data_IF_082465280760
#
_entry.id   IF_082465280760
#
_cell.length_a   1.000
_cell.length_b   1.000
_cell.length_c   1.000
_cell.angle_alpha   90.00
_cell.angle_beta   90.00
_cell.angle_gamma   90.00
#
_symmetry.space_group_name_H-M   'P 1'
#
loop_
_entity.id
_entity.type
_entity.pdbx_description
1 polymer ?
#
# COMPACT_ATOMS: atom_id res chain seq x y z
N UNK A 1 -36.98 18.81 8.67
CA UNK A 1 -35.71 19.17 8.44
C UNK A 1 -34.86 19.64 9.81
N UNK A 2 -33.95 18.27 9.64
CA UNK A 2 -32.86 17.72 10.99
C UNK A 2 -31.65 18.41 9.98
N UNK A 3 -31.06 19.57 10.94
CA UNK A 3 -29.88 19.46 10.47
C UNK A 3 -28.70 18.76 11.16
N UNK A 4 -28.06 18.27 10.35
CA UNK A 4 -26.76 17.14 10.78
C UNK A 4 -25.89 18.25 11.27
N UNK A 5 -25.64 18.79 12.74
CA UNK A 5 -25.04 19.48 13.06
C UNK A 5 -23.60 18.10 13.32
N UNK A 6 -22.73 18.75 12.23
CA UNK A 6 -21.49 17.96 11.81
C UNK A 6 -20.90 18.79 12.89
N UNK A 7 -20.41 18.48 14.34
CA UNK A 7 -19.79 18.66 15.19
C UNK A 7 -18.00 18.55 14.18
N UNK A 8 -17.45 19.53 14.07
CA UNK A 8 -15.74 19.75 13.58
C UNK A 8 -15.14 19.13 14.48
N UNK A 9 -14.90 18.19 14.55
CA UNK A 9 -14.00 17.01 15.23
C UNK A 9 -12.82 18.00 15.11
N UNK A 10 -12.26 18.60 16.13
CA UNK A 10 -11.33 19.18 16.53
C UNK A 10 -9.95 18.46 17.11
N UNK A 11 -10.10 17.50 17.03
CA UNK A 11 -9.17 16.70 17.15
C UNK A 11 -7.94 16.77 16.71
N UNK A 12 -6.97 16.13 17.41
CA UNK A 12 -5.56 16.16 16.38
C UNK A 12 -5.53 15.08 15.20
N UNK A 13 -4.83 15.10 14.43
CA UNK A 13 -4.59 14.36 12.65
C UNK A 13 -3.69 13.44 13.54
N UNK A 14 -4.74 12.10 13.16
CA UNK A 14 -3.89 10.76 13.24
C UNK A 14 -3.12 9.79 12.10
N UNK A 15 -1.98 10.01 12.10
CA UNK A 15 -1.07 9.33 11.11
C UNK A 15 -1.58 7.80 11.26
N UNK A 16 -1.88 7.31 10.21
CA UNK A 16 -1.90 5.92 10.34
C UNK A 16 -0.96 5.21 8.62
N UNK A 17 -0.46 4.37 8.26
CA UNK A 17 0.42 3.77 7.67
C UNK A 17 -0.77 2.33 6.70
N UNK A 18 -1.35 2.34 5.30
CA UNK A 18 -1.64 1.14 4.64
C UNK A 18 -1.23 0.18 5.40
N UNK A 19 -0.27 0.09 5.46
CA UNK A 19 0.43 -1.29 6.11
C UNK A 19 -0.04 -1.74 7.37
N UNK A 20 0.10 -0.59 8.46
CA UNK A 20 -0.26 -0.56 9.36
C UNK A 20 -1.95 -0.89 9.88
N UNK A 21 -2.73 0.28 8.97
CA UNK A 21 -4.07 -0.05 8.32
C UNK A 21 -4.41 -1.70 8.33
N UNK A 22 -3.66 -2.08 7.20
CA UNK A 22 -4.02 -3.63 6.90
C UNK A 22 -3.45 -4.52 7.89
N UNK A 23 -3.03 -4.63 8.91
CA UNK A 23 -2.52 -5.38 10.02
C UNK A 23 -3.83 -5.17 11.17
N UNK A 24 -4.16 -4.32 11.04
CA UNK A 24 -5.71 -4.23 11.71
C UNK A 24 -7.38 -5.19 11.27
N UNK A 25 -6.77 -5.79 10.02
CA UNK A 25 -7.53 -6.42 8.94
C UNK A 25 -7.81 -8.13 9.70
N UNK A 26 -6.86 -8.33 10.39
CA UNK A 26 -6.09 -9.69 10.83
C UNK A 26 -6.99 -10.25 11.82
N UNK A 27 -7.39 -11.65 12.27
CA UNK A 27 -8.61 -11.70 12.61
C UNK A 27 -7.75 -11.92 14.06
N UNK A 28 -6.45 -11.63 14.59
CA UNK A 28 -5.95 -11.45 15.94
C UNK A 28 -5.50 -10.52 16.12
N UNK A 29 -6.05 -9.30 15.24
CA UNK A 29 -5.42 -7.84 15.48
C UNK A 29 -5.65 -7.52 16.99
N UNK A 30 -4.90 -7.13 17.54
CA UNK A 30 -4.41 -6.55 19.01
C UNK A 30 -5.32 -5.22 19.08
N UNK A 31 -6.18 -4.56 19.39
CA UNK A 31 -6.84 -3.47 19.46
C UNK A 31 -5.46 -2.49 20.39
N UNK A 32 -5.37 -3.16 21.60
CA UNK A 32 -4.31 -2.10 22.19
C UNK A 32 -3.44 -2.12 21.78
N UNK A 33 -2.54 -2.86 21.61
CA UNK A 33 -1.51 -2.65 20.52
C UNK A 33 -1.53 -1.73 19.61
N UNK A 34 -2.20 -1.94 18.62
CA UNK A 34 -2.95 -1.09 17.52
C UNK A 34 -2.70 0.24 17.92
N UNK A 35 -3.42 1.03 19.33
CA UNK A 35 -4.09 2.42 20.35
C UNK A 35 -2.70 2.49 20.52
N UNK A 36 -1.55 1.75 21.09
CA UNK A 36 0.03 1.82 21.86
C UNK A 36 0.88 2.62 20.76
N UNK A 37 0.64 1.65 19.10
CA UNK A 37 1.40 2.29 18.23
C UNK A 37 1.17 3.35 17.74
N UNK A 38 -0.22 3.93 17.51
CA UNK A 38 -0.53 4.84 17.09
C UNK A 38 -0.19 6.00 18.31
N UNK A 39 -0.64 5.87 19.60
CA UNK A 39 0.03 6.56 20.52
C UNK A 39 1.59 7.05 20.22
N UNK A 40 2.42 5.92 20.51
CA UNK A 40 3.81 6.08 20.43
C UNK A 40 3.92 6.62 18.76
N UNK A 41 3.65 7.32 17.88
CA UNK A 41 4.02 7.35 16.54
C UNK A 41 4.68 6.00 15.91
N UNK A 42 4.60 5.06 16.54
CA UNK A 42 4.88 3.36 15.91
C UNK A 42 6.39 3.82 16.86
N UNK A 43 7.26 4.32 17.12
CA UNK A 43 8.00 3.73 17.90
C UNK A 43 7.75 2.98 19.12
N UNK A 44 7.98 1.59 19.12
CA UNK A 44 8.16 0.39 20.16
C UNK A 44 9.26 0.30 20.68
N UNK A 45 9.63 0.15 21.47
CA UNK A 45 11.04 -0.17 21.86
C UNK A 45 11.18 -1.73 21.31
N UNK A 46 12.21 -2.27 21.01
CA UNK A 46 12.78 -3.91 20.72
C UNK A 46 12.34 -3.72 19.39
N UNK A 47 11.85 -3.36 18.75
CA UNK A 47 11.71 -3.54 17.05
C UNK A 47 12.87 -3.56 16.17
N UNK A 48 13.16 -4.62 16.23
CA UNK A 48 14.64 -4.67 14.89
C UNK A 48 14.13 -5.61 13.86
N UNK A 49 14.54 -4.48 12.73
CA UNK A 49 14.40 -5.19 10.82
C UNK A 49 15.64 -5.41 10.51
N UNK A 50 15.69 -6.83 10.18
CA UNK A 50 16.90 -7.07 9.89
C UNK A 50 17.15 -6.37 8.13
N UNK A 51 17.96 -5.64 8.15
CA UNK A 51 18.30 -4.80 7.05
C UNK A 51 18.32 -5.44 5.58
N UNK A 52 18.36 -6.85 5.68
CA UNK A 52 18.52 -7.86 4.05
C UNK A 52 16.93 -7.15 4.03
N UNK A 53 16.19 -7.19 4.35
CA UNK A 53 14.71 -7.15 3.99
C UNK A 53 14.64 -5.79 2.89
N UNK A 54 14.94 -4.93 3.44
CA UNK A 54 15.33 -3.55 2.88
C UNK A 54 16.08 -3.66 1.66
N UNK A 55 17.35 -4.26 1.39
CA UNK A 55 17.95 -4.51 0.28
C UNK A 55 17.35 -5.52 -0.87
N UNK A 56 16.36 -6.69 -0.46
CA UNK A 56 16.00 -7.40 -1.17
C UNK A 56 14.82 -6.24 -1.66
N UNK A 57 14.50 -5.94 -1.08
CA UNK A 57 12.63 -5.54 -1.29
C UNK A 57 13.25 -3.66 -2.48
N UNK A 58 14.96 -3.48 -2.23
CA UNK A 58 14.97 -2.10 -3.09
C UNK A 58 16.11 -2.86 -4.80
N UNK A 59 16.47 -4.30 -4.31
CA UNK A 59 16.70 -4.92 -5.31
C UNK A 59 15.80 -5.65 -6.43
N UNK A 60 14.23 -6.20 -6.03
CA UNK A 60 13.09 -6.37 -6.91
C UNK A 60 13.02 -5.41 -7.66
N UNK A 61 12.87 -4.30 -7.23
CA UNK A 61 12.28 -2.74 -7.37
C UNK A 61 13.20 -2.32 -8.59
N UNK A 62 14.42 -2.34 -8.64
CA UNK A 62 15.59 -2.01 -9.75
C UNK A 62 15.54 -3.12 -10.57
N UNK A 63 15.45 -3.99 -10.79
CA UNK A 63 15.18 -5.28 -11.61
C UNK A 63 13.99 -5.12 -12.53
N UNK A 64 13.13 -5.04 -11.83
CA UNK A 64 12.00 -4.69 -12.16
C UNK A 64 12.15 -3.23 -13.52
N UNK A 65 12.16 -1.85 -12.82
CA UNK A 65 12.56 -1.04 -13.47
C UNK A 65 13.27 -1.10 -14.88
N UNK A 66 14.65 -1.98 -14.34
CA UNK A 66 15.69 -1.95 -15.30
C UNK A 66 15.25 -3.03 -17.05
N UNK A 67 14.36 -3.74 -16.44
CA UNK A 67 13.66 -4.55 -17.37
C UNK A 67 12.89 -3.77 -18.51
N UNK A 68 12.01 -2.98 -17.87
CA UNK A 68 11.23 -2.13 -18.73
C UNK A 68 12.69 -0.95 -19.40
N UNK A 69 13.11 -0.73 -18.62
CA UNK A 69 14.09 0.48 -19.21
C UNK A 69 15.11 -0.25 -20.54
N UNK A 70 15.29 -1.92 -20.63
CA UNK A 70 15.92 -2.11 -21.34
C UNK A 70 14.99 -2.66 -22.65
N UNK A 71 13.99 -3.40 -22.27
CA UNK A 71 13.11 -4.52 -23.39
C UNK A 71 12.16 -3.47 -23.68
N UNK A 72 11.44 -2.39 -23.43
CA UNK A 72 10.18 -1.84 -23.22
C UNK A 72 9.09 -2.87 -23.52
N UNK A 73 9.12 -2.95 -22.48
CA UNK A 73 8.30 -4.37 -22.06
C UNK A 73 8.35 -5.10 -20.87
N UNK A 74 6.89 -5.83 -20.02
CA UNK A 74 7.51 -6.07 -18.63
C UNK A 74 7.94 -6.98 -18.62
N UNK A 75 8.59 -8.00 -17.27
CA UNK A 75 8.87 -9.06 -17.52
C UNK A 75 8.10 -9.99 -17.47
N UNK A 76 8.34 -11.36 -18.04
CA UNK A 76 7.57 -12.56 -18.32
C UNK A 76 6.94 -12.84 -16.97
N UNK A 77 7.32 -13.01 -15.98
CA UNK A 77 6.50 -12.91 -14.24
C UNK A 77 5.16 -12.29 -14.05
N UNK A 78 5.52 -10.68 -14.74
CA UNK A 78 3.72 -10.06 -14.32
C UNK A 78 3.39 -10.10 -15.70
N UNK A 79 3.43 -10.94 -16.19
CA UNK A 79 2.37 -11.38 -17.54
C UNK A 79 0.74 -11.66 -17.14
N UNK A 80 0.62 -12.03 -15.76
CA UNK A 80 -0.53 -12.54 -14.92
C UNK A 80 -1.54 -11.09 -14.70
N UNK A 81 -0.59 -9.88 -14.87
CA UNK A 81 -1.49 -8.67 -14.56
C UNK A 81 -1.95 -8.05 -15.48
N UNK A 82 -1.83 -8.77 -16.86
CA UNK A 82 -2.36 -8.35 -18.02
C UNK A 82 -1.35 -7.73 -18.72
N UNK A 83 -1.80 -6.78 -19.76
CA UNK A 83 -1.03 -6.25 -20.75
C UNK A 83 0.01 -4.62 -19.70
N UNK A 84 1.29 -4.54 -20.06
CA UNK A 84 1.69 -3.62 -19.03
C UNK A 84 2.66 -2.43 -20.23
N UNK A 85 2.33 -1.36 -20.19
CA UNK A 85 3.49 -0.61 -21.21
C UNK A 85 4.32 0.02 -20.85
N UNK A 86 4.14 0.07 -19.00
CA UNK A 86 5.45 0.94 -18.24
C UNK A 86 5.38 1.16 -17.28
N UNK A 87 6.32 1.98 -16.36
CA UNK A 87 6.09 1.96 -15.07
C UNK A 87 5.95 3.57 -14.41
N UNK A 88 6.43 3.90 -13.21
CA UNK A 88 5.77 5.59 -12.79
C UNK A 88 6.48 5.07 -11.22
N UNK A 89 7.44 5.43 -10.95
CA UNK A 89 7.81 5.76 -9.91
C UNK A 89 6.93 6.69 -8.73
N UNK A 90 6.57 5.95 -7.75
CA UNK A 90 5.53 6.54 -6.77
C UNK A 90 6.34 7.90 -6.10
N UNK A 91 5.17 8.82 -5.70
CA UNK A 91 5.70 9.79 -4.94
C UNK A 91 6.77 9.42 -3.78
N UNK A 92 7.13 10.10 -3.40
CA UNK A 92 7.86 10.27 -2.13
C UNK A 92 6.58 9.86 -0.90
N UNK A 93 7.19 9.38 0.16
CA UNK A 93 6.06 8.78 0.97
C UNK A 93 5.46 10.14 1.67
N UNK A 94 6.18 11.24 1.73
CA UNK A 94 5.44 12.36 2.13
C UNK A 94 4.66 13.40 1.67
N UNK A 95 4.65 12.75 0.44
CA UNK A 95 3.89 13.57 -0.77
C UNK A 95 2.68 12.01 -1.01
N UNK A 96 2.67 10.91 -0.73
CA UNK A 96 1.67 9.63 -1.12
C UNK A 96 1.31 9.96 0.30
N UNK A 97 -0.31 10.54 0.21
CA UNK A 97 -0.93 10.57 1.04
C UNK A 97 -2.33 11.54 1.10
N UNK A 98 -3.59 10.86 1.52
CA UNK A 98 -5.00 11.05 1.74
C UNK A 98 -5.25 11.71 3.32
N UNK A 99 -5.65 13.10 3.43
CA UNK A 99 -6.33 13.27 4.32
C UNK A 99 -7.82 12.95 4.27
N UNK A 100 -8.30 12.04 5.50
CA UNK A 100 -9.83 11.74 5.57
C UNK A 100 -10.24 12.82 6.92
N UNK A 101 -10.91 13.93 6.63
CA UNK A 101 -11.16 15.04 7.07
C UNK A 101 -12.12 14.21 7.88
N UNK A 102 -13.27 13.55 7.74
CA UNK A 102 -14.35 12.98 8.44
C UNK A 102 -13.77 12.74 10.11
N UNK A 103 -12.78 11.27 9.84
CA UNK A 103 -12.06 11.07 10.72
C UNK A 103 -10.76 11.43 11.68
N UNK A 104 -10.40 12.93 10.60
CA UNK A 104 -8.88 13.48 11.24
C UNK A 104 -7.87 12.53 11.34
N UNK A 105 -8.31 11.59 9.89
CA UNK A 105 -7.37 10.46 9.99
C UNK A 105 -5.81 10.67 8.39
N UNK A 106 -4.76 10.60 8.55
CA UNK A 106 -3.66 10.87 7.61
C UNK A 106 -3.78 9.65 7.21
N UNK A 107 -4.20 8.93 6.09
CA UNK A 107 -3.11 7.87 5.55
C UNK A 107 -2.48 8.01 4.84
N UNK A 108 -1.18 6.83 5.16
CA UNK A 108 -0.03 7.57 4.58
C UNK A 108 0.13 6.19 3.55
N UNK A 109 1.23 6.30 2.48
CA UNK A 109 1.45 4.54 1.57
C UNK A 109 2.90 4.94 1.29
N UNK A 110 3.53 3.58 0.68
CA UNK A 110 4.69 3.90 -0.25
C UNK A 110 4.69 2.25 -0.53
N UNK A 111 4.11 2.61 -1.64
CA UNK A 111 4.14 1.41 -2.56
C UNK A 111 5.40 1.12 -2.99
N UNK A 112 5.17 -0.08 -3.52
CA UNK A 112 6.99 -0.69 -4.23
C UNK A 112 7.05 -0.29 -5.86
N UNK A 113 5.77 0.02 -6.30
CA UNK A 113 5.61 0.70 -7.92
C UNK A 113 4.73 1.10 -7.92
N UNK A 114 4.34 1.84 -9.41
CA UNK A 114 2.96 1.72 -10.37
C UNK A 114 3.13 1.81 -12.07
N UNK A 115 2.61 0.52 -11.74
CA UNK A 115 2.51 0.24 -13.46
C UNK A 115 1.38 0.85 -14.00
N UNK A 116 1.60 1.24 -15.75
CA UNK A 116 0.82 1.56 -16.70
C UNK A 116 0.30 1.12 -17.67
N UNK A 117 -0.79 0.76 -17.58
CA UNK A 117 -1.68 -0.12 -18.52
C UNK A 117 -1.90 0.45 -19.99
N UNK A 118 -1.61 -0.50 -21.20
CA UNK A 118 -2.05 0.65 -22.03
C UNK A 118 -3.11 1.88 -22.56
N UNK A 119 -4.20 1.61 -21.71
CA UNK A 119 -5.39 2.42 -21.62
C UNK A 119 -5.40 3.61 -20.94
N UNK A 120 -3.88 3.98 -19.78
CA UNK A 120 -3.63 4.81 -19.42
C UNK A 120 -4.08 4.60 -17.32
N UNK A 121 -4.73 3.21 -17.52
CA UNK A 121 -4.96 3.11 -16.38
C UNK A 121 -3.37 2.65 -15.16
N UNK A 122 -3.60 2.97 -14.03
CA UNK A 122 -2.86 2.63 -12.96
C UNK A 122 -2.98 1.07 -12.17
N UNK A 123 -1.23 0.60 -12.15
CA UNK A 123 -1.76 -0.42 -11.39
C UNK A 123 -0.93 -0.37 -9.86
N UNK A 124 -1.13 -0.41 -8.60
CA UNK A 124 -0.73 -0.02 -7.67
C UNK A 124 0.16 -1.63 -7.53
N UNK A 125 1.16 -1.61 -7.24
CA UNK A 125 2.27 -2.85 -7.32
C UNK A 125 2.85 -2.90 -5.62
N UNK A 126 2.86 -4.18 -4.89
CA UNK A 126 3.33 -4.22 -3.15
C UNK A 126 4.08 -5.53 -3.60
N UNK A 127 5.63 -5.90 -4.08
CA UNK A 127 6.09 -7.07 -4.18
C UNK A 127 6.37 -7.58 -2.48
N UNK A 128 6.30 -8.73 -2.49
CA UNK A 128 6.52 -9.53 -1.03
C UNK A 128 7.44 -10.88 -1.74
N UNK A 129 8.63 -10.97 -0.87
CA UNK A 129 9.22 -11.89 -0.68
C UNK A 129 8.91 -13.07 0.02
N UNK A 130 8.03 -12.98 1.03
CA UNK A 130 7.31 -14.04 1.48
C UNK A 130 7.20 -15.43 0.04
N UNK A 131 7.60 -16.54 0.53
CA UNK A 131 6.83 -17.53 -0.76
C UNK A 131 5.66 -18.01 -0.02
N UNK A 132 4.72 -17.53 -1.39
CA UNK A 132 3.39 -18.51 -1.18
C UNK A 132 2.81 -19.76 -0.71
N UNK A 133 2.27 -19.80 0.57
CA UNK A 133 2.04 -21.02 1.14
C UNK A 133 0.48 -20.78 1.12
N UNK A 134 0.11 -21.93 1.51
CA UNK A 134 -1.31 -21.62 2.43
C UNK A 134 -1.52 -21.19 3.64
N UNK A 135 -0.61 -21.47 4.32
CA UNK A 135 -0.49 -20.35 5.95
C UNK A 135 -0.55 -18.84 5.08
N UNK A 136 -0.35 -18.35 4.26
CA UNK A 136 -0.43 -16.76 3.69
C UNK A 136 -1.62 -16.83 3.36
N UNK A 137 -2.40 -17.29 3.41
CA UNK A 137 -4.05 -17.21 3.05
C UNK A 137 -4.96 -16.43 4.19
N UNK A 138 -4.32 -16.36 5.66
CA UNK A 138 -4.19 -15.81 6.97
C UNK A 138 -4.32 -14.44 6.82
N UNK A 139 -3.28 -13.88 5.90
CA UNK A 139 -2.61 -12.39 5.73
C UNK A 139 -3.12 -11.94 4.66
N UNK A 140 -3.88 -12.37 3.86
CA UNK A 140 -4.83 -12.06 2.93
C UNK A 140 -5.82 -11.01 3.43
N UNK A 141 -6.43 -11.12 4.03
CA UNK A 141 -6.90 -9.29 4.36
C UNK A 141 -6.03 -8.43 4.95
N UNK A 142 -5.14 -8.79 5.23
CA UNK A 142 -3.94 -7.36 5.88
C UNK A 142 -3.34 -6.60 4.24
N UNK A 143 -2.93 -7.52 3.42
CA UNK A 143 -2.83 -7.39 1.82
C UNK A 143 -3.82 -6.74 1.31
N UNK A 144 -5.32 -7.07 0.99
CA UNK A 144 -6.58 -6.66 0.46
C UNK A 144 -6.46 -5.18 0.79
N UNK A 145 -6.66 -4.76 2.38
CA UNK A 145 -6.48 -3.37 3.21
C UNK A 145 -5.44 -2.28 2.69
N UNK A 146 -4.53 -2.88 3.23
CA UNK A 146 -2.78 -2.43 2.65
C UNK A 146 -3.16 -2.13 1.54
N UNK A 147 -3.68 -2.85 0.14
CA UNK A 147 -3.45 -2.38 -1.82
C UNK A 147 -4.99 -1.07 -1.75
N UNK A 148 -5.80 -1.79 -0.82
CA UNK A 148 -6.98 -0.89 -1.27
C UNK A 148 -7.39 0.44 -0.86
N UNK A 149 -6.22 1.02 0.07
CA UNK A 149 -5.74 1.86 0.88
C UNK A 149 -4.61 2.64 -0.27
N UNK A 150 -3.75 2.07 -0.72
CA UNK A 150 -2.36 2.27 -1.70
C UNK A 150 -3.30 2.88 -2.59
N UNK A 151 -4.61 2.74 -3.20
CA UNK A 151 -5.62 2.90 -4.21
C UNK A 151 -5.89 4.22 -4.35
N UNK A 152 -6.61 4.17 -2.98
CA UNK A 152 -7.68 5.91 -2.35
C UNK A 152 -6.54 6.68 -2.22
N UNK A 153 -5.18 6.12 -1.61
CA UNK A 153 -4.11 7.32 -2.18
C UNK A 153 -3.68 7.68 -3.51
N UNK A 154 -3.63 6.34 -4.20
CA UNK A 154 -3.36 6.90 -5.39
C UNK A 154 -4.06 7.75 -6.07
N UNK A 155 -5.31 7.63 -6.16
CA UNK A 155 -6.45 8.04 -6.63
C UNK A 155 -6.48 9.53 -6.53
N UNK A 156 -6.41 9.97 -5.32
CA UNK A 156 -6.04 10.82 -4.62
C UNK A 156 -5.01 11.85 -5.34
N UNK A 157 -3.72 11.16 -5.45
CA UNK A 157 -2.57 11.55 -6.19
C UNK A 157 -2.87 11.79 -7.45
N UNK A 158 -3.42 11.28 -8.11
CA UNK A 158 -3.94 11.82 -9.53
C UNK A 158 -3.58 10.39 -10.44
N UNK A 159 -3.08 9.09 -9.94
CA UNK A 159 -3.22 7.89 -10.31
C UNK A 159 -4.42 6.76 -10.77
N UNK A 160 -5.29 7.90 -11.68
CA UNK A 160 -6.56 7.31 -11.62
C UNK A 160 -7.11 6.53 -12.77
N UNK A 161 -7.98 4.75 -13.13
CA UNK A 161 -7.89 4.64 -12.28
C UNK A 161 -6.90 3.80 -11.14
N UNK A 162 -6.69 3.65 -10.31
CA UNK A 162 -6.27 2.55 -9.47
C UNK A 162 -6.52 1.22 -9.28
N UNK A 163 -6.49 0.43 -10.22
CA UNK A 163 -7.05 -1.01 -10.66
C UNK A 163 -6.71 -1.87 -9.43
N UNK A 164 -6.84 -2.53 -8.15
CA UNK A 164 -6.64 -3.54 -7.58
C UNK A 164 -6.22 -4.68 -8.36
N UNK A 165 -5.12 -5.20 -7.54
CA UNK A 165 -4.60 -6.39 -7.90
C UNK A 165 -5.19 -7.62 -6.89
N UNK A 166 -6.43 -8.29 -8.02
CA UNK A 166 -6.83 -9.46 -6.99
C UNK A 166 -5.50 -10.17 -7.11
N UNK A 167 -5.13 -10.84 -6.39
CA UNK A 167 -4.42 -11.83 -6.63
C UNK A 167 -5.31 -13.17 -6.25
N UNK A 168 -5.77 -13.15 -7.02
CA UNK A 168 -7.16 -14.49 -7.69
C UNK A 168 -5.49 -15.56 -7.71
N UNK A 169 -5.89 -16.92 -6.62
CA UNK A 169 -5.40 -18.25 -6.96
C UNK A 169 -5.77 -18.48 -8.72
N UNK A 170 -5.17 -19.08 -9.23
CA UNK A 170 -5.39 -20.25 -10.47
C UNK A 170 -4.35 -21.15 -9.59
#
# INVERSE_FOLDING_TARGET
>A
MIEANMMKNSGPIIRISSKNLGALALPDACQRCAWLRLKLNHRLPFQSFPGIFSSIDSFTKNVVHAWFDRHNQAPSWLAELGPIKGYRHPPHFSKFNLLVEEFKILLTGSPDGVLVRPDGSHLIVDYKTARFTDVQDELFPMYEVQLNAYALIGEACGFSPALRTDHRKT
#
